data_IF_347285625893
#
_entry.id   IF_347285625893
#
_cell.length_a   1.000
_cell.length_b   1.000
_cell.length_c   1.000
_cell.angle_alpha   90.00
_cell.angle_beta   90.00
_cell.angle_gamma   90.00
#
_symmetry.space_group_name_H-M   'P 1'
#
loop_
_entity.id
_entity.type
_entity.pdbx_description
1 polymer ?
#
# COMPACT_ATOMS: atom_id res chain seq x y z
N UNK A 1 -1.30 -15.47 -14.41
CA UNK A 1 0.05 -16.37 -14.45
C UNK A 1 0.86 -16.15 -13.21
N UNK A 2 1.09 -17.38 -12.32
CA UNK A 2 1.72 -17.13 -10.93
C UNK A 2 3.47 -17.43 -11.38
N UNK A 3 4.32 -16.39 -10.80
CA UNK A 3 5.94 -16.94 -10.89
C UNK A 3 6.55 -17.27 -9.78
N UNK A 4 6.87 -18.52 -9.64
CA UNK A 4 7.92 -18.51 -8.52
C UNK A 4 8.91 -18.05 -8.94
N UNK A 5 9.27 -17.54 -7.34
CA UNK A 5 10.66 -17.30 -7.17
C UNK A 5 11.12 -18.52 -5.72
N UNK A 6 12.66 -18.55 -5.76
CA UNK A 6 12.97 -19.53 -4.56
C UNK A 6 12.48 -19.13 -3.04
N UNK A 7 12.28 -18.24 -2.92
CA UNK A 7 11.47 -17.39 -1.68
C UNK A 7 9.85 -17.05 -1.66
N UNK A 8 9.37 -16.55 -3.04
CA UNK A 8 8.03 -15.93 -3.10
C UNK A 8 7.53 -16.64 -4.42
N UNK A 9 6.33 -16.20 -3.61
CA UNK A 9 5.28 -16.67 -5.27
C UNK A 9 4.85 -15.41 -5.65
N UNK A 10 4.78 -14.84 -7.00
CA UNK A 10 4.07 -13.96 -7.36
C UNK A 10 2.91 -13.89 -8.62
N UNK A 11 1.79 -12.71 -8.56
CA UNK A 11 0.55 -13.43 -9.11
C UNK A 11 0.38 -11.90 -9.97
N UNK A 12 1.26 -11.35 -10.54
CA UNK A 12 0.83 -9.60 -11.08
C UNK A 12 -0.51 -10.23 -11.88
N UNK A 13 -1.47 -9.03 -11.38
CA UNK A 13 -2.80 -8.69 -11.71
C UNK A 13 -3.34 -8.58 -13.11
N UNK A 14 -2.50 -8.36 -14.07
CA UNK A 14 -3.28 -8.17 -15.70
C UNK A 14 -2.10 -8.81 -16.30
N UNK A 15 -2.28 -9.06 -17.59
CA UNK A 15 -1.19 -9.10 -18.56
C UNK A 15 -0.10 -8.07 -18.45
N UNK A 16 -0.46 -6.77 -18.53
CA UNK A 16 -0.05 -5.53 -18.37
C UNK A 16 0.75 -5.63 -17.20
N UNK A 17 0.26 -6.28 -15.86
CA UNK A 17 1.08 -6.12 -14.66
C UNK A 17 2.58 -6.87 -14.75
N UNK A 18 2.29 -8.09 -15.65
CA UNK A 18 3.35 -8.78 -16.08
C UNK A 18 4.30 -8.24 -17.07
N UNK A 19 3.66 -7.72 -17.87
CA UNK A 19 4.93 -6.83 -18.80
C UNK A 19 5.83 -6.14 -17.54
N UNK A 20 4.90 -5.13 -17.24
CA UNK A 20 6.07 -4.10 -16.24
C UNK A 20 6.61 -5.18 -15.34
N UNK A 21 6.12 -6.36 -14.72
CA UNK A 21 6.97 -6.99 -14.19
C UNK A 21 7.99 -7.21 -14.78
N UNK A 22 8.37 -7.91 -16.20
CA UNK A 22 9.39 -8.40 -16.92
C UNK A 22 10.52 -7.52 -17.13
N UNK A 23 9.87 -6.26 -17.22
CA UNK A 23 10.59 -4.44 -17.18
C UNK A 23 11.72 -4.84 -16.10
N UNK A 24 11.30 -5.16 -14.71
CA UNK A 24 11.86 -4.72 -13.78
C UNK A 24 12.80 -3.52 -12.88
N UNK A 25 12.05 -2.26 -13.71
CA UNK A 25 12.52 -1.15 -13.33
C UNK A 25 12.48 -0.55 -12.18
N UNK A 26 10.90 -0.86 -11.38
CA UNK A 26 11.22 -0.64 -9.73
C UNK A 26 9.88 -1.39 -9.52
N UNK A 27 10.10 -1.34 -8.07
CA UNK A 27 9.21 -2.01 -7.18
C UNK A 27 8.52 -1.06 -5.87
N UNK A 28 7.75 -0.92 -5.49
CA UNK A 28 7.02 -0.65 -4.07
C UNK A 28 6.61 -1.69 -3.37
N UNK A 29 6.71 -1.35 -2.27
CA UNK A 29 6.73 -2.57 -0.99
C UNK A 29 5.69 -1.53 0.06
N UNK A 30 4.48 -1.60 0.11
CA UNK A 30 3.65 -0.97 0.82
C UNK A 30 3.56 -2.09 1.97
N UNK A 31 4.04 -1.01 3.57
CA UNK A 31 3.48 -1.68 4.76
C UNK A 31 2.60 -0.45 5.46
N UNK A 32 1.62 -1.60 5.82
CA UNK A 32 0.89 -1.12 6.53
C UNK A 32 0.99 -0.81 8.43
N UNK A 33 0.76 0.31 9.14
CA UNK A 33 1.54 0.43 10.58
C UNK A 33 0.52 -0.91 11.31
N UNK A 34 0.79 -1.35 11.88
CA UNK A 34 0.21 -2.45 13.08
C UNK A 34 -0.20 -3.58 12.12
N UNK A 35 0.45 -4.06 11.36
CA UNK A 35 0.41 -5.19 10.14
C UNK A 35 1.26 -6.34 10.80
N UNK A 36 1.20 -7.61 11.32
CA UNK A 36 2.41 -8.34 11.76
C UNK A 36 2.71 -8.91 10.57
N UNK A 37 2.06 -9.34 9.49
CA UNK A 37 3.04 -9.67 8.33
C UNK A 37 4.61 -8.96 8.23
N UNK A 38 4.84 -8.15 7.71
CA UNK A 38 5.89 -6.87 7.90
C UNK A 38 6.73 -6.98 9.48
N UNK A 39 7.00 -8.20 9.87
CA UNK A 39 8.35 -8.13 10.56
C UNK A 39 9.28 -7.77 9.65
N UNK A 40 10.40 -7.83 10.45
CA UNK A 40 11.81 -7.52 10.17
C UNK A 40 12.25 -8.04 9.71
N UNK A 41 12.09 -9.47 10.28
CA UNK A 41 12.42 -10.67 9.27
C UNK A 41 11.78 -10.68 7.53
N UNK A 42 11.06 -10.37 7.57
CA UNK A 42 10.12 -10.33 6.69
C UNK A 42 10.24 -9.18 5.47
N UNK A 43 10.44 -8.18 5.79
CA UNK A 43 10.87 -7.15 5.36
C UNK A 43 12.40 -7.13 4.55
N UNK A 44 13.53 -8.10 5.30
CA UNK A 44 14.67 -8.60 5.05
C UNK A 44 14.67 -9.60 3.56
N UNK A 45 13.75 -10.87 3.95
CA UNK A 45 13.11 -11.82 2.71
C UNK A 45 12.70 -10.76 1.51
N UNK A 46 11.19 -9.84 1.83
CA UNK A 46 11.01 -9.03 0.54
C UNK A 46 12.47 -8.01 0.19
N UNK A 47 12.89 -7.21 0.55
CA UNK A 47 14.52 -6.64 -0.08
C UNK A 47 15.27 -7.55 -1.11
N UNK A 48 15.93 -8.43 -0.32
CA UNK A 48 16.48 -9.74 -1.08
C UNK A 48 16.25 -9.61 -2.29
N UNK A 49 14.87 -10.70 -2.44
CA UNK A 49 13.90 -10.95 -3.27
C UNK A 49 13.86 -10.10 -4.01
N UNK A 50 13.36 -8.72 -3.73
CA UNK A 50 13.02 -7.56 -4.74
C UNK A 50 14.21 -7.34 -5.52
N UNK A 51 15.63 -6.89 -4.84
CA UNK A 51 16.69 -6.46 -5.10
C UNK A 51 17.32 -7.80 -6.01
N UNK A 52 17.10 -8.98 -6.16
CA UNK A 52 17.60 -9.48 -7.66
C UNK A 52 16.64 -9.71 -8.75
N UNK A 53 15.79 -8.33 -8.40
CA UNK A 53 14.78 -8.59 -9.99
C UNK A 53 14.77 -7.28 -10.41
N UNK A 54 14.73 -6.11 -9.90
CA UNK A 54 14.46 -4.73 -9.75
C UNK A 54 15.26 -3.70 -9.93
N UNK A 55 15.54 -3.00 -10.36
CA UNK A 55 16.63 -1.82 -10.25
C UNK A 55 16.32 -1.07 -9.45
N UNK A 56 15.53 -0.69 -8.46
CA UNK A 56 15.07 0.12 -7.87
C UNK A 56 14.15 -0.20 -7.12
N UNK A 57 13.97 -0.23 -5.43
CA UNK A 57 13.05 -0.50 -4.34
C UNK A 57 12.92 0.97 -3.60
N UNK A 58 11.40 1.21 -3.71
CA UNK A 58 10.99 1.77 -2.09
C UNK A 58 9.94 1.50 -1.47
N UNK A 59 10.11 1.63 -0.27
CA UNK A 59 8.94 1.11 0.69
C UNK A 59 8.84 1.92 1.38
N UNK A 60 7.41 2.09 1.12
CA UNK A 60 6.13 3.28 1.65
C UNK A 60 5.46 2.52 2.89
N UNK A 61 5.33 3.47 3.75
CA UNK A 61 4.80 3.04 5.31
C UNK A 61 3.50 4.10 5.26
N UNK A 62 2.38 4.34 5.66
CA UNK A 62 1.08 4.87 5.96
C UNK A 62 1.04 5.28 6.81
N UNK A 63 1.36 7.04 7.33
CA UNK A 63 1.94 7.69 8.34
C UNK A 63 0.92 8.64 8.43
N UNK A 64 0.26 9.26 7.24
CA UNK A 64 -1.51 9.54 7.58
C UNK A 64 -2.52 9.05 8.70
N UNK A 65 -3.25 9.65 8.55
CA UNK A 65 -4.32 8.98 9.32
C UNK A 65 -5.00 8.09 10.60
N UNK A 66 -3.52 7.90 10.82
CA UNK A 66 -3.11 6.82 12.11
C UNK A 66 -3.62 7.69 13.23
N UNK A 67 -3.68 8.33 13.95
CA UNK A 67 -4.23 9.35 15.17
C UNK A 67 -5.65 9.02 15.22
N UNK A 68 -6.37 9.70 14.09
CA UNK A 68 -7.64 9.65 13.78
C UNK A 68 -8.68 8.27 13.69
N UNK A 69 -7.69 7.70 12.87
CA UNK A 69 -8.27 6.23 12.95
C UNK A 69 -8.36 5.38 14.29
N UNK A 70 -7.25 5.52 15.49
CA UNK A 70 -7.49 5.13 16.83
C UNK A 70 -8.28 6.29 17.21
N UNK A 71 -8.34 6.98 16.88
CA UNK A 71 -9.55 7.86 17.56
C UNK A 71 -10.78 7.66 17.43
N UNK A 72 -11.17 7.26 16.15
CA UNK A 72 -12.40 6.89 15.51
C UNK A 72 -12.28 5.06 16.48
N UNK A 73 -11.83 4.93 16.42
CA UNK A 73 -11.83 3.53 17.49
C UNK A 73 -11.90 3.89 19.11
N UNK A 74 -12.16 4.88 19.72
CA UNK A 74 -12.50 5.04 20.87
C UNK A 74 -11.47 5.17 21.69
N UNK A 75 -10.31 5.69 20.77
CA UNK A 75 -9.21 6.42 22.14
C UNK A 75 -9.22 7.80 22.25
N UNK A 76 -9.42 8.40 23.29
CA UNK A 76 -9.50 9.56 23.78
C UNK A 76 -7.86 10.29 23.11
N UNK A 77 -8.22 11.42 22.39
CA UNK A 77 -7.83 12.04 21.59
C UNK A 77 -6.25 11.88 21.63
N UNK A 78 -6.03 12.43 22.82
CA UNK A 78 -3.90 12.31 23.61
C UNK A 78 -3.56 11.15 23.51
N UNK A 79 -4.62 9.88 23.72
CA UNK A 79 -3.95 8.50 23.97
C UNK A 79 -3.92 8.10 22.32
N UNK A 80 -4.75 8.85 21.24
CA UNK A 80 -4.59 8.16 20.35
C UNK A 80 -3.84 8.50 19.22
N UNK A 81 -2.81 9.97 19.20
CA UNK A 81 -2.05 10.08 19.29
C UNK A 81 -0.44 9.66 19.45
N UNK A 82 -0.60 9.73 20.94
CA UNK A 82 0.77 8.83 21.54
C UNK A 82 1.16 7.46 21.33
N UNK A 83 -0.38 6.82 20.87
CA UNK A 83 -0.25 5.30 19.99
C UNK A 83 0.38 5.77 18.56
N UNK A 84 -0.48 6.31 17.70
CA UNK A 84 0.16 6.84 16.66
C UNK A 84 1.52 6.81 16.01
N UNK A 85 2.25 7.45 17.36
CA UNK A 85 3.38 7.93 16.98
C UNK A 85 4.22 7.17 17.58
N UNK A 86 4.03 6.02 18.67
CA UNK A 86 4.50 4.81 18.84
C UNK A 86 4.40 3.85 18.15
N UNK A 87 3.56 3.60 17.30
CA UNK A 87 3.55 2.72 16.17
C UNK A 87 4.32 3.13 14.71
N UNK A 88 4.09 4.44 14.65
CA UNK A 88 4.39 4.70 12.88
C UNK A 88 6.71 4.58 13.75
N UNK A 89 7.00 5.26 14.85
CA UNK A 89 8.11 5.00 15.41
C UNK A 89 8.63 3.84 15.14
N UNK A 90 7.45 3.11 15.17
CA UNK A 90 8.38 0.99 15.20
C UNK A 90 8.13 0.65 13.88
N UNK A 91 7.15 0.67 12.88
CA UNK A 91 6.85 0.55 12.16
C UNK A 91 8.41 0.73 11.01
N UNK A 92 8.75 2.44 11.38
CA UNK A 92 9.78 2.90 10.80
C UNK A 92 11.26 2.15 10.63
N UNK A 93 11.57 2.22 12.03
CA UNK A 93 12.20 1.18 12.93
C UNK A 93 12.79 0.10 11.69
N UNK A 94 11.18 -0.71 12.53
CA UNK A 94 11.49 -2.01 11.99
C UNK A 94 11.83 -2.23 9.91
N UNK A 95 11.41 -1.37 9.05
CA UNK A 95 11.76 -1.23 7.95
C UNK A 95 13.15 -1.17 8.04
N UNK A 96 14.39 0.10 8.13
CA UNK A 96 14.92 0.38 8.22
C UNK A 96 16.04 -0.86 8.67
N UNK A 97 15.39 -1.62 9.82
CA UNK A 97 16.34 -3.03 10.41
C UNK A 97 15.99 -3.82 9.09
N UNK A 98 14.88 -3.87 8.44
CA UNK A 98 14.92 -5.01 7.40
C UNK A 98 16.06 -4.56 6.36
N UNK A 99 15.71 -3.40 6.00
CA UNK A 99 16.62 -2.99 4.98
C UNK A 99 17.97 -3.13 5.23
N UNK A 100 18.45 -2.72 6.28
CA UNK A 100 19.93 -2.79 7.43
C UNK A 100 20.18 -4.34 6.96
N UNK A 101 19.61 -5.68 7.32
CA UNK A 101 20.21 -6.73 7.60
C UNK A 101 19.71 -7.71 6.06
N UNK A 102 18.88 -6.80 4.74
CA UNK A 102 18.74 -6.90 3.81
C UNK A 102 20.23 -7.08 2.95
N UNK A 103 21.14 -6.23 3.86
CA UNK A 103 22.99 -6.02 3.18
C UNK A 103 23.02 -5.16 1.68
N UNK A 104 24.26 -5.38 0.90
CA UNK A 104 24.22 -4.61 0.43
C UNK A 104 23.51 -4.84 -0.75
N UNK A 105 22.46 -4.21 -1.08
CA UNK A 105 21.24 -4.12 -2.39
C UNK A 105 21.24 -2.93 -2.83
N UNK A 106 20.45 -3.28 -4.22
CA UNK A 106 20.06 -2.26 -5.45
C UNK A 106 19.70 -0.92 -4.35
N UNK A 107 19.36 0.64 -4.95
CA UNK A 107 18.78 1.32 -4.16
C UNK A 107 18.15 1.05 -3.32
N UNK A 108 17.39 1.47 -2.32
CA UNK A 108 16.22 1.03 -1.29
C UNK A 108 16.37 2.55 -0.66
N UNK A 109 14.98 3.39 -1.04
CA UNK A 109 13.89 4.00 -0.51
C UNK A 109 13.11 3.52 0.35
N UNK A 110 12.87 4.47 1.72
CA UNK A 110 12.74 4.37 2.75
C UNK A 110 11.57 5.78 3.18
N UNK A 111 10.20 5.03 3.17
CA UNK A 111 9.40 6.97 3.05
C UNK A 111 8.17 6.57 3.77
N UNK A 112 8.16 7.24 4.73
CA UNK A 112 6.59 7.81 5.02
C UNK A 112 5.79 8.59 4.12
N UNK A 113 4.43 7.66 3.98
CA UNK A 113 3.60 8.84 2.87
C UNK A 113 3.21 10.25 3.49
N UNK A 114 3.65 10.83 4.45
CA UNK A 114 3.27 12.47 4.84
C UNK A 114 4.63 13.11 3.73
N UNK A 115 5.52 12.65 3.20
CA UNK A 115 6.80 13.07 2.79
C UNK A 115 6.29 13.59 1.53
N UNK A 116 5.13 12.93 0.76
CA UNK A 116 4.78 13.57 -0.78
C UNK A 116 3.44 14.81 -0.31
N UNK A 117 3.44 14.99 0.80
CA UNK A 117 2.22 16.16 1.30
C UNK A 117 2.66 17.21 0.03
N UNK A 118 3.31 17.61 -0.27
CA UNK A 118 4.24 18.41 -0.88
C UNK A 118 4.46 18.37 -2.74
N UNK A 119 4.80 17.09 -2.82
CA UNK A 119 4.72 17.06 -4.07
C UNK A 119 3.26 16.70 -5.30
N UNK A 120 3.60 17.12 -6.35
CA UNK A 120 2.51 18.27 -6.95
C UNK A 120 1.34 16.99 -7.46
N UNK A 121 2.44 15.63 -7.87
CA UNK A 121 1.63 14.51 -8.86
C UNK A 121 0.57 13.84 -7.64
N UNK A 122 1.50 13.61 -6.43
CA UNK A 122 0.69 12.98 -5.24
C UNK A 122 -0.50 13.87 -4.93
N UNK A 123 -0.40 15.35 -5.05
CA UNK A 123 -1.61 15.96 -4.59
C UNK A 123 -2.82 15.88 -5.33
N UNK A 124 -1.90 16.16 -6.98
CA UNK A 124 -3.22 15.39 -7.88
C UNK A 124 -4.11 14.31 -8.03
N UNK A 125 -3.07 13.26 -8.10
CA UNK A 125 -3.97 11.89 -7.87
C UNK A 125 -4.73 11.87 -6.63
N UNK A 126 -4.43 12.30 -5.48
CA UNK A 126 -5.45 11.93 -4.19
C UNK A 126 -6.59 13.25 -4.47
N UNK A 127 -6.36 14.55 -4.76
CA UNK A 127 -7.82 15.01 -5.34
C UNK A 127 -8.50 14.24 -6.30
N UNK A 128 -7.68 13.84 -7.00
CA UNK A 128 -8.86 12.76 -8.27
C UNK A 128 -9.36 11.63 -7.40
N UNK A 129 -8.96 11.25 -6.63
CA UNK A 129 -9.15 10.13 -5.76
C UNK A 129 -10.43 10.47 -4.77
N UNK A 130 -10.20 11.87 -3.62
CA UNK A 130 -11.54 12.60 -3.31
C UNK A 130 -12.64 12.91 -4.17
N UNK A 131 -12.28 13.22 -5.62
CA UNK A 131 -13.77 13.34 -6.56
C UNK A 131 -14.37 12.25 -6.42
N UNK A 132 -13.51 10.92 -7.06
CA UNK A 132 -14.67 9.86 -7.58
C UNK A 132 -14.62 9.09 -6.16
N UNK A 133 -14.74 9.31 -5.26
CA UNK A 133 -15.06 8.98 -3.89
C UNK A 133 -16.44 9.97 -3.55
N UNK A 134 -16.54 10.93 -3.42
CA UNK A 134 -17.52 11.78 -3.81
C UNK A 134 -18.80 11.66 -4.83
N UNK A 135 -17.83 11.27 -6.18
CA UNK A 135 -19.39 11.55 -7.28
C UNK A 135 -19.51 9.94 -8.12
N UNK A 136 -18.33 8.69 -7.57
CA UNK A 136 -18.62 7.85 -8.40
C UNK A 136 -19.35 6.63 -7.30
N UNK A 137 -20.24 6.25 -6.94
CA UNK A 137 -21.17 5.03 -6.69
C UNK A 137 -20.44 4.08 -6.50
N UNK A 138 -20.00 3.17 -7.97
CA UNK A 138 -19.15 2.03 -7.49
C UNK A 138 -17.89 2.16 -7.02
N UNK A 139 -16.96 3.19 -7.58
CA UNK A 139 -15.87 3.40 -6.99
C UNK A 139 -15.99 3.55 -5.19
N UNK A 140 -16.75 4.17 -4.79
CA UNK A 140 -16.91 4.69 -3.41
C UNK A 140 -17.71 3.28 -2.55
N UNK A 141 -18.55 2.34 -3.31
CA UNK A 141 -18.61 1.12 -2.71
C UNK A 141 -17.24 0.06 -2.67
N UNK A 142 -16.59 0.19 -3.36
CA UNK A 142 -15.54 -0.26 -3.41
C UNK A 142 -14.46 -0.04 -2.08
N UNK A 143 -14.13 1.31 -2.29
CA UNK A 143 -13.72 1.56 -0.72
C UNK A 143 -13.92 1.69 0.06
N UNK A 144 -15.72 1.82 0.43
CA UNK A 144 -16.19 1.27 1.52
C UNK A 144 -16.20 -0.18 2.09
N UNK A 145 -16.04 -0.82 0.96
CA UNK A 145 -16.22 -2.49 1.31
C UNK A 145 -14.63 -2.85 1.93
N UNK A 146 -13.64 -2.35 1.13
CA UNK A 146 -12.13 -2.37 2.23
C UNK A 146 -11.96 -1.77 3.05
N UNK A 147 -12.88 -0.62 3.76
CA UNK A 147 -12.64 -0.04 4.76
C UNK A 147 -13.62 -0.62 5.81
N UNK A 148 -14.84 -1.44 5.46
CA UNK A 148 -15.22 -2.45 6.11
C UNK A 148 -14.45 -3.73 6.52
N UNK A 149 -14.86 -3.71 5.57
CA UNK A 149 -13.15 -5.21 5.71
C UNK A 149 -12.11 -4.89 6.69
N UNK A 150 -11.03 -3.84 6.65
CA UNK A 150 -10.08 -3.91 7.58
C UNK A 150 -11.06 -3.98 8.91
N UNK A 151 -12.17 -3.11 8.85
CA UNK A 151 -13.14 -2.31 10.04
C UNK A 151 -12.88 -3.75 10.99
N UNK A 152 -13.88 -4.54 10.47
CA UNK A 152 -14.24 -5.75 10.69
C UNK A 152 -12.89 -6.84 11.73
N UNK A 153 -11.70 -6.60 11.27
CA UNK A 153 -10.49 -6.89 12.04
C UNK A 153 -10.33 -6.02 13.17
N UNK A 154 -10.69 -5.02 13.38
CA UNK A 154 -10.22 -3.79 14.71
C UNK A 154 -11.80 -3.58 15.76
N UNK A 155 -12.96 -4.21 15.21
CA UNK A 155 -13.96 -3.61 15.72
C UNK A 155 -14.85 -4.91 15.63
N UNK A 156 -15.46 -5.54 17.07
CA UNK A 156 -16.19 -6.89 17.09
C UNK A 156 -17.93 -5.48 17.10
N UNK A 157 -18.98 -6.62 17.36
CA UNK A 157 -20.34 -6.12 17.38
C UNK A 157 -20.96 -4.91 17.76
N UNK A 158 -21.22 -4.40 17.69
CA UNK A 158 -21.94 -3.77 16.04
C UNK A 158 -20.82 -3.34 15.42
N UNK A 159 -21.58 -3.56 13.98
CA UNK A 159 -20.39 -2.91 12.99
C UNK A 159 -19.80 -1.59 12.96
N UNK A 160 -19.20 -1.62 12.65
CA UNK A 160 -18.58 -0.19 12.49
C UNK A 160 -19.19 0.72 12.12
N UNK A 161 -19.41 2.15 12.81
CA UNK A 161 -20.08 3.47 12.63
C UNK A 161 -19.38 4.08 11.26
N UNK A 162 -20.55 5.32 11.06
CA UNK A 162 -20.16 6.73 10.06
C UNK A 162 -18.58 7.40 10.64
N UNK A 163 -18.37 7.07 11.61
CA UNK A 163 -16.95 8.42 11.96
C UNK A 163 -16.37 6.92 11.70
N UNK A 164 -16.18 6.16 11.72
CA UNK A 164 -15.08 5.12 11.67
C UNK A 164 -15.27 4.79 10.23
N UNK A 165 -15.86 4.22 9.43
CA UNK A 165 -15.80 4.43 8.17
C UNK A 165 -14.91 5.56 7.69
N UNK A 166 -15.95 6.76 8.46
CA UNK A 166 -15.51 8.20 7.25
C UNK A 166 -13.54 7.74 7.59
N UNK A 167 -13.21 7.33 8.78
CA UNK A 167 -11.61 8.14 9.10
C UNK A 167 -11.05 6.89 8.32
N UNK A 168 -11.08 5.78 8.20
CA UNK A 168 -11.01 4.67 7.35
C UNK A 168 -10.78 4.77 5.89
N UNK A 169 -11.96 5.86 5.44
CA UNK A 169 -11.63 6.21 4.11
C UNK A 169 -10.76 7.17 3.66
N UNK A 170 -10.44 8.29 4.80
CA UNK A 170 -9.34 9.12 4.56
C UNK A 170 -8.46 8.45 4.85
N UNK A 171 -7.84 7.30 5.65
CA UNK A 171 -6.65 7.08 5.79
C UNK A 171 -6.33 6.58 4.18
N UNK A 172 -6.98 5.02 4.07
CA UNK A 172 -7.24 5.14 2.42
C UNK A 172 -6.92 5.47 1.31
N UNK A 173 -7.49 6.68 1.43
CA UNK A 173 -7.63 7.74 0.08
C UNK A 173 -6.02 8.33 -0.16
N UNK A 174 -5.31 8.34 1.31
CA UNK A 174 -3.97 9.11 0.94
C UNK A 174 -3.26 7.54 0.68
N UNK A 175 -3.15 6.39 0.81
CA UNK A 175 -2.32 5.67 -0.10
C UNK A 175 -2.41 5.36 -1.53
N UNK A 176 -3.87 5.63 -1.93
CA UNK A 176 -4.44 5.24 -3.29
C UNK A 176 -3.56 5.88 -4.42
N UNK A 177 -3.25 6.95 -4.22
CA UNK A 177 -2.26 7.76 -5.79
C UNK A 177 -0.77 6.58 -5.36
N UNK A 178 -0.09 6.08 -4.56
CA UNK A 178 0.77 4.96 -4.82
C UNK A 178 0.11 3.66 -5.99
N UNK A 179 -1.21 3.43 -5.99
CA UNK A 179 -1.64 2.26 -6.43
C UNK A 179 -2.16 3.05 -7.80
N UNK A 180 -2.01 3.83 -7.96
CA UNK A 180 -2.78 4.81 -9.77
C UNK A 180 -1.55 4.93 -9.89
N UNK A 181 -0.63 6.21 -9.44
CA UNK A 181 0.50 6.23 -10.69
C UNK A 181 2.05 6.75 -9.47
N UNK A 182 2.75 5.22 -9.27
CA UNK A 182 3.30 5.80 -8.35
C UNK A 182 4.67 6.20 -9.45
N UNK A 183 5.29 5.27 -11.02
CA UNK A 183 5.95 6.00 -11.74
C UNK A 183 5.71 7.38 -11.47
N UNK A 184 4.71 7.99 -11.92
CA UNK A 184 4.49 9.82 -11.54
C UNK A 184 5.07 9.76 -10.20
N UNK A 185 4.87 9.82 -9.61
CA UNK A 185 5.00 10.31 -7.94
C UNK A 185 6.70 10.22 -7.25
N UNK A 186 7.27 8.76 -7.74
CA UNK A 186 8.79 9.36 -7.40
C UNK A 186 9.44 9.20 -8.71
N UNK A 187 9.06 9.83 -10.24
CA UNK A 187 10.29 9.66 -11.30
C UNK A 187 10.64 8.24 -11.90
N UNK A 188 10.09 7.30 -11.40
CA UNK A 188 10.32 5.54 -12.24
C UNK A 188 9.94 5.54 -13.40
N UNK A 189 10.43 5.34 -14.58
CA UNK A 189 9.42 4.40 -15.81
C UNK A 189 8.24 3.77 -15.37
N UNK A 190 8.39 2.61 -14.93
CA UNK A 190 7.29 1.74 -14.33
C UNK A 190 7.70 1.49 -12.97
N UNK A 191 6.28 0.95 -12.36
CA UNK A 191 6.68 0.57 -10.89
C UNK A 191 5.49 -0.68 -10.48
N UNK A 192 6.27 -1.86 -9.91
CA UNK A 192 5.31 -2.65 -9.59
C UNK A 192 4.52 -2.41 -8.03
N UNK A 193 3.69 -2.49 -7.95
CA UNK A 193 3.00 -2.32 -6.14
C UNK A 193 2.58 -3.51 -5.75
N UNK A 194 3.67 -4.26 -4.84
CA UNK A 194 4.10 -5.58 -4.57
C UNK A 194 3.00 -5.44 -2.71
N UNK A 195 2.18 -6.29 -2.96
CA UNK A 195 1.16 -6.80 -1.59
C UNK A 195 1.33 -8.11 -1.31
N UNK A 196 1.08 -8.56 -0.16
CA UNK A 196 0.64 -10.14 0.34
C UNK A 196 -0.49 -10.45 0.12
N UNK A 197 -1.66 -9.67 -0.54
CA UNK A 197 -2.94 -10.16 -0.33
C UNK A 197 -3.74 -8.82 -1.67
N UNK A 198 -4.37 -9.34 -2.34
CA UNK A 198 -5.58 -8.60 -3.44
C UNK A 198 -6.08 -7.48 -2.33
N UNK A 199 -5.68 -6.22 -2.86
CA UNK A 199 -6.71 -5.41 -2.62
C UNK A 199 -8.21 -4.88 -3.36
N UNK A 200 -9.24 -4.85 -2.54
CA UNK A 200 -10.33 -5.20 -3.02
C UNK A 200 -11.01 -3.97 -4.49
N UNK A 201 -9.96 -3.17 -4.28
CA UNK A 201 -9.86 -2.04 -5.81
C UNK A 201 -9.40 -2.01 -7.02
N UNK A 202 -8.72 -3.75 -6.80
CA UNK A 202 -7.45 -4.16 -7.63
C UNK A 202 -8.52 -3.96 -9.46
N UNK A 203 -9.43 -4.80 -9.14
CA UNK A 203 -10.51 -5.33 -10.57
C UNK A 203 -10.62 -3.47 -10.80
N UNK A 204 -11.22 -2.98 -10.08
CA UNK A 204 -11.66 -1.46 -10.75
C UNK A 204 -10.51 -0.61 -10.92
N UNK A 205 -9.23 -0.47 -10.82
CA UNK A 205 -8.18 0.18 -11.08
C UNK A 205 -7.73 -0.45 -12.32
N UNK A 206 -7.88 -1.65 -12.19
CA UNK A 206 -7.01 -2.09 -14.09
C UNK A 206 -8.32 -2.50 -14.62
N UNK A 207 -9.54 -2.16 -14.61
CA UNK A 207 -10.58 -2.40 -15.35
C UNK A 207 -10.30 -1.50 -16.87
N UNK A 208 -11.14 -2.14 -17.46
CA UNK A 208 -10.97 -1.00 -19.02
C UNK A 208 -12.21 0.03 -19.03
N UNK A 209 -12.12 0.96 -19.70
CA UNK A 209 -13.16 1.86 -19.57
C UNK A 209 -12.96 3.19 -19.23
N UNK A 210 -13.49 3.70 -18.47
CA UNK A 210 -13.37 5.31 -17.61
C UNK A 210 -13.43 5.17 -16.54
N UNK A 211 -12.70 6.01 -15.89
CA UNK A 211 -13.19 6.60 -14.33
C UNK A 211 -11.92 6.46 -13.79
N UNK A 212 -11.48 6.46 -12.50
CA UNK A 212 -10.43 6.44 -11.91
C UNK A 212 -9.43 4.96 -12.09
N UNK A 213 -8.55 4.81 -13.31
CA UNK A 213 -7.63 3.61 -13.53
C UNK A 213 -6.05 4.58 -13.06
N UNK A 214 -5.33 3.13 -12.68
CA UNK A 214 -3.73 3.24 -12.61
C UNK A 214 -3.53 3.85 -14.04
N UNK A 215 -2.21 3.95 -13.83
CA UNK A 215 -1.55 4.24 -14.86
C UNK A 215 -1.02 2.94 -15.93
N UNK A 216 -0.59 3.64 -17.25
CA UNK A 216 -0.39 2.38 -18.04
C UNK A 216 0.81 1.78 -17.65
N UNK A 217 1.75 2.70 -16.75
CA UNK A 217 3.16 2.30 -16.90
C UNK A 217 3.11 1.46 -14.91
N UNK A 218 1.94 2.03 -14.14
CA UNK A 218 1.79 0.96 -13.16
C UNK A 218 1.16 0.30 -13.01
N UNK A 219 2.07 -1.39 -12.19
CA UNK A 219 1.58 -2.63 -12.22
C UNK A 219 1.05 -2.99 -10.52
N UNK A 220 0.34 -3.75 -10.34
CA UNK A 220 -0.25 -4.55 -9.44
C UNK A 220 0.62 -6.10 -8.94
N UNK A 221 1.16 -6.49 -7.89
CA UNK A 221 1.36 -7.98 -8.16
C UNK A 221 1.11 -8.36 -6.33
N UNK A 222 0.26 -9.51 -6.36
CA UNK A 222 0.33 -9.79 -5.08
C UNK A 222 1.54 -10.82 -5.07
N UNK A 223 2.51 -11.15 -3.73
CA UNK A 223 3.72 -11.48 -3.38
C UNK A 223 3.38 -12.06 -2.11
N UNK A 224 3.78 -13.30 -2.28
CA UNK A 224 3.37 -14.15 -0.87
C UNK A 224 4.55 -15.23 -0.69
N UNK A 225 5.30 -15.61 0.58
CA UNK A 225 6.57 -16.32 0.99
C UNK A 225 5.82 -17.86 0.13
N UNK A 226 6.87 -18.34 -0.40
CA UNK A 226 6.68 -19.73 -0.71
C UNK A 226 6.10 -20.60 0.42
N UNK A 227 5.14 -21.65 -0.25
CA UNK A 227 4.21 -22.92 0.35
C UNK A 227 3.71 -21.50 1.73
N UNK A 228 2.80 -20.72 1.86
CA UNK A 228 2.06 -20.12 2.24
C UNK A 228 0.68 -20.13 1.33
N UNK A 229 -0.14 -21.37 1.73
CA UNK A 229 -1.50 -21.25 0.96
C UNK A 229 -2.39 -20.09 1.09
N UNK A 230 -2.99 -19.40 0.54
CA UNK A 230 -4.24 -18.00 0.33
C UNK A 230 -5.23 -18.90 1.36
#
# INVERSE_FOLDING_TARGET
MTITTEAFTVQPFTRSCHHIWDEGAHVLIGVSPGNSYFNAGRITELVRWASARFSRIDIVYADLHVAELFSALGYEEDHAARRASKELKAVRRRILRGVEEAGPVVPAGVHGLSEFAGNPVYALLHRRVRHFLATDPVFRAGCEGMAAHFLSTKVGEPAADARQLAACLDYIAAELPFFLDTPGILGVPSSVSAYHAPIPLTELLYAKGGGLRASRNQAYAVVRPEGIAA
#
